data_IF_493961092356
#
_entry.id   IF_493961092356
#
_cell.length_a   1.000
_cell.length_b   1.000
_cell.length_c   1.000
_cell.angle_alpha   90.00
_cell.angle_beta   90.00
_cell.angle_gamma   90.00
#
_symmetry.space_group_name_H-M   'P 1'
#
loop_
_entity.id
_entity.type
_entity.pdbx_description
1 polymer ?
#
# COMPACT_ATOMS: atom_id res chain seq x y z
N UNK A 1 -35.50 28.02 1.74
CA UNK A 1 -34.70 27.33 3.17
C UNK A 1 -33.32 27.18 2.30
N UNK A 2 -32.47 27.59 3.09
CA UNK A 2 -30.84 27.90 2.67
C UNK A 2 -30.40 26.98 2.88
N UNK A 3 -29.66 25.88 2.15
CA UNK A 3 -29.23 24.57 2.66
C UNK A 3 -27.71 25.29 3.49
N UNK A 4 -27.81 24.45 4.30
CA UNK A 4 -26.60 24.94 5.97
C UNK A 4 -25.74 23.83 4.89
N UNK A 5 -24.45 24.93 4.55
CA UNK A 5 -23.39 23.96 3.97
C UNK A 5 -22.97 23.73 5.76
N UNK A 6 -22.23 22.31 5.19
CA UNK A 6 -21.63 21.26 5.37
C UNK A 6 -20.05 21.56 5.89
N UNK A 7 -19.38 22.10 6.76
CA UNK A 7 -17.88 22.61 7.01
C UNK A 7 -16.82 21.77 5.86
N UNK A 8 -16.76 21.96 4.64
CA UNK A 8 -15.73 21.60 3.40
C UNK A 8 -14.26 20.75 4.73
N UNK A 9 -14.39 19.50 5.17
CA UNK A 9 -13.57 19.09 5.39
C UNK A 9 -12.24 19.42 4.59
N UNK A 10 -11.40 19.84 5.28
CA UNK A 10 -9.98 20.54 4.72
C UNK A 10 -9.45 19.24 4.08
N UNK A 11 -9.21 18.70 2.55
CA UNK A 11 -8.68 17.64 2.25
C UNK A 11 -7.00 17.81 2.55
N UNK A 12 -6.08 17.65 3.74
CA UNK A 12 -4.87 17.53 3.58
C UNK A 12 -4.47 16.77 2.47
N UNK A 13 -3.55 17.78 1.66
CA UNK A 13 -2.38 16.65 0.82
C UNK A 13 -1.85 15.58 1.10
N UNK A 14 -2.11 14.67 0.40
CA UNK A 14 -1.28 13.21 0.62
C UNK A 14 0.00 12.80 -0.58
N UNK A 15 0.58 12.83 0.58
CA UNK A 15 1.91 11.97 -0.98
C UNK A 15 2.79 10.47 -0.47
N UNK A 16 2.03 9.94 -1.36
CA UNK A 16 2.42 8.43 -1.97
C UNK A 16 3.56 8.31 -2.41
N UNK A 17 4.53 7.22 -1.63
CA UNK A 17 5.93 7.18 -2.86
C UNK A 17 5.85 5.82 -2.63
N UNK A 18 5.57 5.04 -4.28
CA UNK A 18 5.67 3.60 -4.61
C UNK A 18 7.06 3.31 -4.91
N UNK A 19 6.95 1.88 -4.48
CA UNK A 19 8.11 1.21 -4.69
C UNK A 19 8.35 0.86 -6.12
N UNK A 20 6.96 0.44 -7.00
CA UNK A 20 6.90 -0.09 -8.37
C UNK A 20 5.60 0.09 -8.68
N UNK A 21 5.37 0.03 -9.62
CA UNK A 21 4.03 0.50 -10.97
C UNK A 21 2.83 -0.27 -10.76
N UNK A 22 3.21 -1.72 -10.22
CA UNK A 22 1.79 -2.22 -9.37
C UNK A 22 1.06 -1.36 -8.50
N UNK A 23 1.94 -1.09 -7.80
CA UNK A 23 1.08 -0.07 -6.25
C UNK A 23 1.01 0.83 -7.04
N UNK A 24 2.02 2.05 -7.86
CA UNK A 24 1.26 3.01 -8.41
C UNK A 24 0.19 2.58 -8.83
N UNK A 25 -0.38 2.20 -9.84
CA UNK A 25 -1.57 1.73 -10.53
C UNK A 25 -2.31 1.62 -9.60
N UNK A 26 -2.27 0.58 -8.66
CA UNK A 26 -3.48 0.50 -7.22
C UNK A 26 -3.95 1.58 -7.00
N UNK A 27 -2.86 2.42 -6.53
CA UNK A 27 -3.48 4.00 -5.87
C UNK A 27 -3.84 4.49 -6.96
N UNK A 28 -3.56 4.46 -7.76
CA UNK A 28 -4.22 5.28 -9.25
C UNK A 28 -5.57 5.12 -9.34
N UNK A 29 -5.99 3.94 -8.89
CA UNK A 29 -7.33 3.23 -9.36
C UNK A 29 -8.28 3.65 -7.71
N UNK A 30 -7.31 3.44 -6.66
CA UNK A 30 -8.04 4.38 -5.22
C UNK A 30 -8.76 5.81 -5.88
N UNK A 31 -7.88 6.69 -6.25
CA UNK A 31 -7.38 7.80 -6.20
C UNK A 31 -8.90 8.06 -6.96
N UNK A 32 -9.42 7.85 -7.91
CA UNK A 32 -10.48 7.76 -9.12
C UNK A 32 -11.19 7.14 -8.56
N UNK A 33 -11.34 6.10 -7.62
CA UNK A 33 -12.78 5.39 -7.21
C UNK A 33 -13.21 6.42 -5.62
N UNK A 34 -12.45 6.69 -5.52
CA UNK A 34 -13.16 7.70 -3.86
C UNK A 34 -12.37 9.33 -4.01
N UNK A 35 -12.75 9.64 -5.37
CA UNK A 35 -12.87 11.25 -5.86
C UNK A 35 -11.16 11.72 -5.02
N UNK A 36 -10.10 11.31 -4.88
CA UNK A 36 -9.01 11.43 -4.22
C UNK A 36 -7.83 12.86 -5.09
N UNK A 37 -8.38 13.88 -4.70
CA UNK A 37 -7.97 14.76 -5.75
C UNK A 37 -6.59 15.51 -4.84
N UNK A 38 -6.76 15.05 -3.32
CA UNK A 38 -5.57 15.46 -2.67
C UNK A 38 -4.49 15.29 -2.56
N UNK A 39 -4.39 13.73 -3.37
CA UNK A 39 -3.10 12.80 -3.47
C UNK A 39 -2.45 12.72 -4.19
N UNK A 40 -1.25 13.12 -4.13
CA UNK A 40 -0.19 12.61 -5.00
C UNK A 40 0.68 11.08 -5.17
N UNK A 41 0.90 10.95 -6.02
CA UNK A 41 1.40 9.54 -6.36
C UNK A 41 2.84 9.81 -6.94
N UNK A 42 4.13 9.32 -6.34
CA UNK A 42 4.85 9.14 -7.26
C UNK A 42 5.86 7.88 -7.06
N UNK A 43 6.15 7.65 -8.55
CA UNK A 43 6.70 6.45 -8.46
C UNK A 43 8.36 7.10 -7.89
N UNK A 44 9.03 5.80 -7.56
CA UNK A 44 10.15 5.81 -7.32
C UNK A 44 11.08 5.63 -8.60
N UNK A 45 11.89 6.65 -8.71
CA UNK A 45 12.92 6.90 -9.92
C UNK A 45 14.23 5.73 -9.65
N UNK A 46 14.30 4.85 -10.73
CA UNK A 46 14.91 3.94 -11.71
C UNK A 46 15.86 3.09 -10.79
N UNK A 47 16.32 3.70 -9.93
CA UNK A 47 17.68 3.08 -9.32
C UNK A 47 17.56 1.65 -8.17
N UNK A 48 16.66 0.75 -8.20
CA UNK A 48 16.56 -0.37 -7.91
C UNK A 48 16.69 -0.63 -6.39
N UNK A 49 16.48 0.36 -5.55
CA UNK A 49 16.56 0.73 -4.28
C UNK A 49 15.50 0.32 -3.82
N UNK A 50 15.59 -0.38 -2.33
CA UNK A 50 14.06 -0.94 -1.47
C UNK A 50 14.36 -0.37 -0.18
N UNK A 51 13.24 0.00 0.51
CA UNK A 51 12.89 0.19 2.03
C UNK A 51 13.62 1.45 2.43
N UNK A 52 14.35 1.62 3.22
CA UNK A 52 15.24 2.70 3.90
C UNK A 52 15.68 3.98 2.89
N UNK A 53 15.71 3.60 1.14
CA UNK A 53 16.17 4.52 0.61
C UNK A 53 15.32 5.08 -0.01
N UNK A 54 13.70 4.42 -0.40
CA UNK A 54 12.46 5.27 -0.66
C UNK A 54 12.13 6.35 0.36
N UNK A 55 12.27 5.66 1.75
CA UNK A 55 12.25 6.74 2.64
C UNK A 55 12.87 7.61 3.32
N UNK A 56 13.91 7.79 2.32
CA UNK A 56 15.16 9.00 2.58
C UNK A 56 15.35 9.59 0.65
N UNK A 57 14.14 9.57 0.27
CA UNK A 57 14.23 10.17 -1.09
C UNK A 57 12.43 11.20 -0.51
N UNK A 58 11.71 10.02 0.42
CA UNK A 58 11.02 10.81 0.67
C UNK A 58 10.77 12.04 1.67
N UNK A 59 12.20 12.09 2.97
CA UNK A 59 12.25 13.12 3.51
C UNK A 59 13.21 13.95 2.32
N UNK A 60 13.62 13.66 1.36
CA UNK A 60 14.91 14.42 0.35
C UNK A 60 13.40 15.70 -0.10
N UNK A 61 12.57 14.80 -0.69
CA UNK A 61 11.29 15.44 -1.56
C UNK A 61 10.74 16.62 -0.57
N UNK A 62 10.25 16.04 0.94
CA UNK A 62 9.64 16.74 1.75
C UNK A 62 10.68 18.02 2.38
N UNK A 63 11.61 17.51 2.31
CA UNK A 63 12.35 18.89 2.72
C UNK A 63 12.80 20.27 1.50
N UNK A 64 12.34 19.55 0.45
CA UNK A 64 12.20 20.18 -0.54
C UNK A 64 10.98 21.32 -0.91
N UNK A 65 10.05 21.01 -0.21
CA UNK A 65 8.99 21.51 -0.59
C UNK A 65 8.95 22.94 0.36
N UNK A 66 9.80 22.93 1.53
CA UNK A 66 9.52 23.60 2.30
C UNK A 66 8.40 23.69 2.94
N UNK A 67 8.02 25.00 3.56
CA UNK A 67 6.83 25.56 3.78
C UNK A 67 5.01 25.24 3.26
N UNK A 68 5.78 24.47 1.57
CA UNK A 68 4.34 24.52 0.42
C UNK A 68 4.16 23.28 0.72
N UNK A 69 4.14 22.06 1.69
CA UNK A 69 3.47 21.02 2.06
C UNK A 69 3.38 21.13 3.65
N UNK A 70 2.22 20.32 3.88
CA UNK A 70 1.72 20.32 5.10
C UNK A 70 1.19 18.92 5.37
N UNK A 71 1.22 18.46 3.72
CA UNK A 71 0.29 16.76 4.29
C UNK A 71 1.02 15.39 4.81
N UNK A 72 0.34 14.56 5.25
CA UNK A 72 0.55 13.35 5.03
C UNK A 72 1.25 12.52 4.26
N UNK A 73 2.81 12.15 4.55
CA UNK A 73 3.23 11.32 3.50
C UNK A 73 3.24 9.65 3.74
N UNK A 74 3.42 9.35 2.97
CA UNK A 74 3.08 7.37 3.06
C UNK A 74 4.23 7.23 2.32
N UNK A 75 4.90 5.87 2.38
CA UNK A 75 6.23 5.55 1.59
C UNK A 75 5.67 3.83 1.53
N UNK A 76 5.11 2.97 0.63
CA UNK A 76 5.01 2.05 0.26
C UNK A 76 6.05 1.19 -0.69
N UNK A 77 6.64 0.16 0.13
CA UNK A 77 7.63 -1.15 0.11
C UNK A 77 6.91 -2.54 0.59
N UNK A 78 7.75 -3.45 -0.29
CA UNK A 78 7.66 -4.95 0.27
C UNK A 78 9.06 -5.18 1.48
N UNK A 79 8.59 -6.73 1.89
CA UNK A 79 10.37 -6.94 2.23
C UNK A 79 10.85 -7.39 1.31
N UNK A 80 10.53 -7.83 0.45
CA UNK A 80 11.56 -8.40 -0.85
C UNK A 80 12.87 -9.17 -0.86
N UNK A 81 13.00 -9.99 0.51
CA UNK A 81 14.15 -10.59 0.72
C UNK A 81 15.08 -9.42 1.29
N UNK A 82 14.78 -8.04 1.63
CA UNK A 82 15.46 -7.35 2.40
C UNK A 82 16.05 -7.67 3.85
N UNK A 83 17.56 -7.12 3.94
CA UNK A 83 17.64 -7.82 5.19
C UNK A 83 16.94 -7.31 6.20
N UNK A 84 16.35 -8.09 7.55
CA UNK A 84 15.95 -7.32 8.35
C UNK A 84 15.90 -6.50 8.95
N UNK A 85 17.39 -5.82 9.39
CA UNK A 85 17.88 -4.27 10.23
C UNK A 85 17.50 -3.88 9.09
N UNK A 86 18.02 -3.66 7.66
CA UNK A 86 17.47 -2.45 7.24
C UNK A 86 16.08 -1.90 6.57
N UNK A 87 15.46 -2.82 7.31
CA UNK A 87 13.43 -2.61 7.16
C UNK A 87 13.10 -2.07 8.19
N UNK A 88 14.20 -2.35 9.61
CA UNK A 88 13.72 -1.72 11.07
C UNK A 88 14.26 -0.81 10.39
N UNK A 89 15.32 -0.04 10.22
CA UNK A 89 15.86 1.04 10.22
C UNK A 89 15.24 1.96 9.38
N UNK A 90 14.58 1.26 8.30
CA UNK A 90 13.36 2.09 7.33
C UNK A 90 12.48 2.89 8.01
N UNK A 91 11.83 1.18 8.90
CA UNK A 91 10.31 1.82 10.08
C UNK A 91 10.81 2.93 10.61
N UNK A 92 11.94 2.81 11.48
CA UNK A 92 12.58 3.66 12.69
C UNK A 92 12.64 5.28 12.20
N UNK A 93 13.18 5.28 10.96
CA UNK A 93 13.68 6.48 10.46
C UNK A 93 12.49 6.70 9.58
N UNK A 94 11.88 5.98 9.16
CA UNK A 94 10.13 6.86 8.73
C UNK A 94 9.20 7.46 9.93
N UNK A 95 9.25 6.68 11.23
CA UNK A 95 8.33 7.19 12.25
C UNK A 95 9.35 8.31 12.75
N UNK A 96 10.41 8.50 12.85
CA UNK A 96 11.27 9.83 13.32
C UNK A 96 10.81 10.80 12.66
N UNK A 97 10.46 10.48 11.17
CA UNK A 97 10.09 11.82 10.05
C UNK A 97 9.10 12.08 9.57
N UNK A 98 7.98 11.09 10.70
CA UNK A 98 6.47 11.44 10.70
C UNK A 98 5.78 10.63 9.11
N UNK A 99 6.61 9.45 8.42
CA UNK A 99 6.25 9.28 7.18
C UNK A 99 5.41 8.05 8.08
N UNK A 100 4.40 7.49 7.26
CA UNK A 100 3.99 6.39 7.37
C UNK A 100 4.21 5.78 6.46
N UNK A 101 4.23 4.24 7.08
CA UNK A 101 4.66 3.11 6.09
C UNK A 101 3.59 2.22 5.70
N UNK A 102 3.50 1.79 4.31
CA UNK A 102 2.40 0.82 3.60
C UNK A 102 3.41 -0.19 3.12
N UNK A 103 3.26 -1.53 4.19
CA UNK A 103 3.87 -2.89 4.13
C UNK A 103 3.30 -4.01 3.58
N UNK A 104 3.65 -4.74 2.41
CA UNK A 104 3.58 -6.40 2.55
C UNK A 104 5.06 -6.87 2.46
N UNK A 105 4.64 -8.07 3.47
CA UNK A 105 5.59 -9.33 4.34
C UNK A 105 6.22 -10.10 3.06
N UNK A 106 5.88 -10.03 1.63
CA UNK A 106 6.57 -10.69 0.55
C UNK A 106 6.14 -10.00 -0.80
N UNK A 107 5.06 -9.64 -0.83
CA UNK A 107 4.90 -8.35 -1.96
C UNK A 107 3.40 -8.15 -1.94
N UNK A 108 3.28 -6.65 -2.71
CA UNK A 108 1.78 -6.39 -2.78
C UNK A 108 0.92 -7.14 -3.30
N UNK A 109 1.24 -8.66 -4.05
CA UNK A 109 -0.08 -9.69 -4.36
C UNK A 109 -0.23 -10.01 -3.11
N UNK A 110 -0.07 -10.21 -1.98
CA UNK A 110 -0.98 -10.77 -0.78
C UNK A 110 -2.01 -9.43 -0.39
N UNK A 111 -1.75 -8.48 -0.58
CA UNK A 111 -2.98 -7.87 -0.61
C UNK A 111 -4.06 -7.84 -1.72
N UNK A 112 -3.73 -7.62 -2.67
CA UNK A 112 -4.38 -7.61 -4.44
C UNK A 112 -5.07 -9.10 -4.29
N UNK A 113 -4.49 -10.21 -3.69
CA UNK A 113 -4.97 -11.40 -3.61
C UNK A 113 -6.20 -11.52 -2.44
N UNK A 114 -6.74 -10.19 -1.59
CA UNK A 114 -7.38 -10.27 -0.30
C UNK A 114 -8.57 -9.26 -1.01
N UNK A 115 -8.72 -9.51 -2.37
CA UNK A 115 -10.18 -8.50 -3.00
C UNK A 115 -11.23 -9.94 -3.13
N UNK A 116 -10.39 -11.05 -3.30
CA UNK A 116 -11.01 -12.29 -3.76
C UNK A 116 -11.56 -13.57 -2.69
N UNK A 117 -10.70 -13.12 -1.97
CA UNK A 117 -10.39 -14.48 -1.17
C UNK A 117 -9.25 -13.85 0.51
N UNK A 118 -10.02 -14.48 1.50
CA UNK A 118 -9.40 -14.78 3.02
C UNK A 118 -7.81 -15.60 2.95
N UNK A 119 -7.25 -15.77 4.01
CA UNK A 119 -6.22 -15.99 3.95
C UNK A 119 -6.33 -17.65 4.70
N UNK A 120 -6.66 -18.86 4.25
CA UNK A 120 -6.67 -20.26 4.33
C UNK A 120 -5.84 -20.84 5.15
N UNK A 121 -4.64 -20.53 4.44
CA UNK A 121 -3.41 -21.22 5.07
C UNK A 121 -2.11 -20.44 4.86
N UNK A 122 -1.56 -20.29 6.23
CA UNK A 122 -0.45 -19.19 6.10
C UNK A 122 1.24 -19.32 4.98
N UNK A 123 1.38 -20.85 5.07
CA UNK A 123 2.45 -21.03 4.03
C UNK A 123 2.52 -20.78 2.82
N UNK A 124 1.29 -21.28 1.78
CA UNK A 124 0.84 -21.05 0.90
C UNK A 124 1.03 -19.28 0.27
N UNK A 125 1.08 -18.80 1.22
CA UNK A 125 0.55 -16.94 0.89
C UNK A 125 2.30 -16.27 1.27
N UNK A 126 3.09 -17.13 1.98
CA UNK A 126 4.22 -17.01 1.62
C UNK A 126 5.13 -17.42 0.78
N UNK A 127 4.64 -18.11 -0.33
CA UNK A 127 4.77 -18.35 -1.38
C UNK A 127 4.32 -17.37 -3.00
N UNK A 128 5.38 -16.72 -3.38
CA UNK A 128 5.34 -15.79 -4.16
C UNK A 128 4.59 -16.33 -5.47
N UNK A 129 5.33 -17.71 -5.94
CA UNK A 129 4.53 -18.60 -6.95
C UNK A 129 3.22 -18.56 -7.01
N UNK A 130 3.04 -18.97 -5.63
CA UNK A 130 1.64 -19.43 -5.03
C UNK A 130 0.49 -18.12 -5.62
N UNK A 131 0.94 -17.13 -4.77
CA UNK A 131 0.01 -15.95 -5.05
C UNK A 131 -0.10 -15.47 -6.68
N UNK A 132 1.06 -15.79 -7.38
CA UNK A 132 0.91 -15.23 -8.81
C UNK A 132 0.10 -16.32 -10.04
N UNK A 133 -0.04 -17.75 -9.50
CA UNK A 133 -0.79 -18.63 -9.88
C UNK A 133 -2.25 -18.33 -9.30
N UNK A 134 -2.52 -17.63 -8.23
CA UNK A 134 -3.83 -17.42 -7.21
C UNK A 134 -4.07 -16.69 -8.41
N UNK A 135 -3.43 -15.15 -8.13
CA UNK A 135 -3.90 -14.14 -9.22
C UNK A 135 -4.43 -14.98 -10.82
N UNK A 136 -3.60 -14.97 -11.47
CA UNK A 136 -3.47 -15.66 -12.66
C UNK A 136 -5.13 -16.25 -13.18
N UNK A 137 -5.23 -17.37 -12.00
CA UNK A 137 -6.55 -17.75 -12.29
C UNK A 137 -7.55 -16.91 -11.55
N UNK A 138 -7.91 -16.37 -10.51
CA UNK A 138 -8.40 -14.93 -10.02
C UNK A 138 -9.15 -14.43 -10.68
N UNK A 139 -8.73 -13.85 -11.96
CA UNK A 139 -8.21 -12.63 -12.36
C UNK A 139 -8.01 -13.04 -13.83
N UNK A 140 -8.90 -14.44 -14.08
CA UNK A 140 -8.66 -14.95 -15.50
C UNK A 140 -8.11 -14.43 -16.72
N UNK A 141 -6.33 -14.34 -16.32
CA UNK A 141 -5.31 -13.51 -17.16
C UNK A 141 -5.22 -14.86 -18.36
N UNK A 142 -4.96 -14.32 -19.34
CA UNK A 142 -5.12 -15.17 -20.44
C UNK A 142 -2.88 -15.57 -20.43
N UNK A 143 -2.65 -15.13 -19.58
CA UNK A 143 -0.92 -14.75 -19.28
C UNK A 143 -0.56 -14.96 -18.00
N UNK A 144 0.12 -15.58 -17.77
CA UNK A 144 0.80 -15.56 -15.94
C UNK A 144 1.06 -14.31 -15.41
N UNK A 145 0.58 -14.00 -14.18
CA UNK A 145 0.32 -12.58 -13.55
C UNK A 145 1.49 -11.80 -13.40
N UNK A 146 2.65 -12.54 -13.42
CA UNK A 146 3.67 -11.71 -13.66
C UNK A 146 4.20 -11.18 -15.18
N UNK A 147 3.35 -11.83 -15.96
CA UNK A 147 3.82 -10.80 -17.44
C UNK A 147 2.89 -9.59 -17.39
N UNK A 148 1.85 -9.45 -16.74
CA UNK A 148 0.73 -7.99 -16.27
C UNK A 148 1.75 -7.14 -15.09
N UNK A 149 2.84 -7.43 -14.10
CA UNK A 149 3.35 -6.56 -13.48
C UNK A 149 3.61 -5.61 -13.69
N UNK A 150 3.28 -4.18 -12.83
CA UNK A 150 3.29 -2.64 -13.76
C UNK A 150 2.44 -2.00 -14.61
N UNK A 151 1.75 -3.44 -15.91
CA UNK A 151 0.53 -2.93 -16.52
C UNK A 151 -0.42 -2.12 -15.64
N UNK A 152 -1.37 -1.51 -16.10
CA UNK A 152 -2.30 -1.08 -15.80
C UNK A 152 -3.72 -1.93 -15.59
N UNK A 153 -3.72 -3.10 -14.51
CA UNK A 153 -4.76 -3.61 -14.76
C UNK A 153 -6.13 -3.53 -13.40
N UNK A 154 -5.27 -2.19 -12.79
CA UNK A 154 -5.59 -2.26 -11.22
C UNK A 154 -7.18 -2.05 -10.91
N UNK A 155 -8.23 -1.98 -12.22
CA UNK A 155 -9.39 -1.81 -12.24
C UNK A 155 -10.05 -3.41 -12.07
N UNK A 156 -9.15 -3.88 -12.16
CA UNK A 156 -9.56 -5.64 -11.99
C UNK A 156 -10.15 -5.89 -10.24
N UNK A 157 -9.77 -5.35 -9.41
CA UNK A 157 -9.96 -4.84 -8.19
C UNK A 157 -10.80 -3.67 -7.80
N UNK A 158 -11.41 -2.71 -8.50
CA UNK A 158 -12.18 -2.07 -8.22
C UNK A 158 -13.09 -2.03 -7.24
N UNK A 159 -14.14 -3.17 -7.68
CA UNK A 159 -15.28 -3.74 -6.87
C UNK A 159 -15.31 -4.28 -5.62
N UNK A 160 -13.70 -4.60 -5.54
CA UNK A 160 -13.88 -5.77 -4.44
C UNK A 160 -13.05 -5.03 -2.96
N UNK A 161 -12.49 -3.90 -3.35
CA UNK A 161 -11.70 -3.56 -2.32
C UNK A 161 -11.85 -3.13 -0.66
N UNK A 162 -13.45 -3.02 -0.45
CA UNK A 162 -13.93 -3.37 0.56
C UNK A 162 -14.34 -4.64 0.96
N UNK A 163 -13.69 -5.77 0.15
CA UNK A 163 -13.31 -7.47 0.61
C UNK A 163 -12.33 -7.83 0.35
N UNK A 164 -11.34 -6.71 0.33
CA UNK A 164 -9.80 -6.30 0.56
C UNK A 164 -9.86 -6.32 2.05
N UNK A 165 -10.16 -5.20 2.80
CA UNK A 165 -10.36 -4.37 3.68
C UNK A 165 -10.98 -5.86 4.91
N UNK A 166 -12.28 -6.18 4.67
CA UNK A 166 -12.95 -7.53 5.42
C UNK A 166 -12.13 -8.62 5.82
N UNK A 167 -11.78 -9.15 4.27
CA UNK A 167 -10.71 -10.45 4.61
C UNK A 167 -9.54 -9.93 5.79
N UNK A 168 -8.87 -9.01 5.14
CA UNK A 168 -7.39 -8.32 5.96
C UNK A 168 -7.78 -8.32 7.36
N UNK A 169 -8.93 -7.66 7.99
CA UNK A 169 -9.22 -7.41 8.95
C UNK A 169 -9.49 -8.59 9.74
N UNK A 170 -10.24 -9.72 8.94
CA UNK A 170 -10.68 -10.92 9.59
C UNK A 170 -9.23 -11.55 9.95
N UNK A 171 -8.49 -11.72 9.50
CA UNK A 171 -6.88 -12.35 9.54
C UNK A 171 -5.89 -11.94 10.55
N UNK A 172 -5.66 -9.86 10.51
CA UNK A 172 -4.90 -9.42 11.14
C UNK A 172 -5.27 -8.90 12.08
N UNK A 173 -6.24 -8.28 12.11
CA UNK A 173 -6.88 -7.78 13.15
C UNK A 173 -6.34 -6.49 13.12
N UNK A 174 -6.56 -5.41 14.35
CA UNK A 174 -5.80 -4.19 14.40
C UNK A 174 -4.13 -4.18 14.40
N UNK A 175 -3.75 -5.22 14.03
CA UNK A 175 -2.20 -5.49 14.35
C UNK A 175 -1.65 -4.61 13.48
N UNK A 176 -0.51 -3.59 14.06
CA UNK A 176 -0.40 -2.40 13.72
C UNK A 176 0.94 -2.54 12.63
N UNK A 177 1.38 -2.01 12.13
CA UNK A 177 3.01 -2.52 11.67
C UNK A 177 3.61 -2.17 13.20
N UNK A 178 4.62 -3.08 13.15
CA UNK A 178 5.92 -2.49 13.66
C UNK A 178 7.41 -3.51 13.53
N UNK A 179 8.26 -3.91 14.07
CA UNK A 179 8.98 -4.18 14.03
C UNK A 179 9.61 -5.46 14.20
N UNK A 180 8.71 -6.13 14.69
CA UNK A 180 8.20 -7.28 14.99
C UNK A 180 8.11 -8.39 13.63
N UNK A 181 6.65 -7.63 13.21
CA UNK A 181 6.47 -8.15 11.80
C UNK A 181 7.60 -8.66 10.65
N UNK A 182 8.86 -8.08 11.14
CA UNK A 182 9.88 -8.29 9.87
C UNK A 182 10.26 -9.57 10.51
N UNK A 183 10.61 -10.06 11.68
CA UNK A 183 11.08 -11.49 12.24
C UNK A 183 9.80 -12.81 12.04
N UNK A 184 8.87 -12.24 11.94
CA UNK A 184 7.78 -13.20 11.85
C UNK A 184 7.50 -14.48 10.16
N UNK A 185 7.31 -15.17 10.17
CA UNK A 185 7.15 -16.19 9.17
C UNK A 185 5.79 -16.72 9.06
N UNK A 186 4.86 -15.41 8.92
CA UNK A 186 3.11 -15.01 8.83
C UNK A 186 3.38 -14.03 7.52
N UNK A 187 2.13 -14.28 6.73
CA UNK A 187 2.05 -13.22 5.72
C UNK A 187 1.16 -11.68 6.20
N UNK A 188 1.65 -10.54 5.99
CA UNK A 188 1.34 -9.36 6.93
C UNK A 188 1.10 -8.51 5.52
N UNK A 189 0.24 -7.43 6.02
CA UNK A 189 0.05 -6.45 5.09
C UNK A 189 -0.60 -5.33 6.08
N UNK A 190 -0.50 -4.08 5.77
CA UNK A 190 -1.49 -2.95 6.48
C UNK A 190 -1.72 -1.79 5.59
N UNK A 191 -2.13 -2.26 4.43
CA UNK A 191 -2.65 -1.64 2.86
C UNK A 191 -4.39 -1.41 3.61
N UNK A 192 -5.26 -2.03 4.09
CA UNK A 192 -6.27 -1.74 4.59
C UNK A 192 -6.19 -0.32 5.93
N UNK A 193 -5.05 -0.65 6.62
CA UNK A 193 -4.76 1.16 7.64
C UNK A 193 -4.87 1.88 6.80
N UNK A 194 -4.12 1.85 5.79
CA UNK A 194 -3.65 2.93 5.05
C UNK A 194 -4.43 3.79 4.47
N UNK A 195 -5.17 2.49 3.95
CA UNK A 195 -5.94 2.88 2.56
C UNK A 195 -7.53 4.10 3.49
N UNK A 196 -7.79 3.22 4.72
CA UNK A 196 -8.75 3.99 5.27
C UNK A 196 -8.40 5.05 5.50
N UNK A 197 -7.35 5.53 5.91
CA UNK A 197 -6.54 6.92 6.42
C UNK A 197 -6.60 7.72 5.67
N UNK A 198 -5.66 7.23 4.15
CA UNK A 198 -5.43 8.27 3.07
C UNK A 198 -7.13 8.99 2.61
N UNK A 199 -7.74 7.82 2.27
CA UNK A 199 -8.73 7.79 1.47
C UNK A 199 -9.78 8.71 2.02
N UNK A 200 -9.82 8.66 4.01
CA UNK A 200 -11.01 8.99 4.84
C UNK A 200 -12.21 8.50 4.81
N UNK A 201 -12.12 6.82 4.37
CA UNK A 201 -13.28 6.15 4.25
C UNK A 201 -13.61 5.35 6.06
N UNK A 202 -14.88 5.88 6.13
CA UNK A 202 -15.42 5.57 7.43
C UNK A 202 -15.50 4.09 7.95
N UNK A 203 -15.28 3.68 6.89
CA UNK A 203 -16.03 2.43 6.68
C UNK A 203 -15.48 1.05 5.19
N UNK A 204 -13.74 0.68 5.84
CA UNK A 204 -13.23 -0.03 5.20
C UNK A 204 -12.99 -0.89 6.33
#
# INVERSE_FOLDING_TARGET
MTRKRRPKKIRTEVMIFCEGETELNYFKMLQQKYNGSGIKLKLRNENGQKGNKLVNEAIVWRNAQGNGFSGSIYVCFDDDSQDKDSLVTALQTANHHHINVIFSKINVEVWLLRHFRPIETTEKWLEKTWLYQRLTETLQLKKRYESYKGQDIAYKYEDYVQDAATNCAAFFGETALDSSVFYTNRPFTNFNHSIRDIFSIDTL
#
